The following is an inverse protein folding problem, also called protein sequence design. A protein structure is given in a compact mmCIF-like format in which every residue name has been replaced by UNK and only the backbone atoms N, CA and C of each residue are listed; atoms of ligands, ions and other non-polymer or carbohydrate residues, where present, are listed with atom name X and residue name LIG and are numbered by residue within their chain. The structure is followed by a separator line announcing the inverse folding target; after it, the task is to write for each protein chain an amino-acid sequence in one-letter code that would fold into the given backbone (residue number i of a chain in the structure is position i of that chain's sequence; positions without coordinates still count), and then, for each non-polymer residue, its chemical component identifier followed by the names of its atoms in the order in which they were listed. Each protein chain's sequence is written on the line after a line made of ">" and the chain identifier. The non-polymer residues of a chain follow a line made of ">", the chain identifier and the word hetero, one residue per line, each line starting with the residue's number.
data_IF_132246576885
#
_entry.id   IF_132246576885
#
_cell.length_a   1.000
_cell.length_b   1.000
_cell.length_c   1.000
_cell.angle_alpha   90.00
_cell.angle_beta   90.00
_cell.angle_gamma   90.00
#
_symmetry.space_group_name_H-M   'P 1'
#
loop_
_entity.id
_entity.type
_entity.pdbx_description
1 polymer ?
#
# COMPACT_ATOMS: atom_id res chain seq x y z
N UNK A 1 -15.45 -15.29 5.49
CA UNK A 1 -16.94 -15.08 5.88
C UNK A 1 -16.77 -14.29 6.95
N UNK A 2 -16.07 -14.10 8.41
CA UNK A 2 -16.01 -13.48 9.15
C UNK A 2 -16.28 -12.13 9.07
N UNK A 3 -15.14 -11.29 8.65
CA UNK A 3 -14.75 -10.01 7.97
C UNK A 3 -15.83 -9.67 7.35
N UNK A 4 -16.02 -10.22 6.25
CA UNK A 4 -17.69 -9.91 5.68
C UNK A 4 -19.07 -9.77 6.02
N UNK A 5 -18.99 -10.94 6.68
CA UNK A 5 -20.09 -10.73 7.74
C UNK A 5 -20.44 -9.48 8.41
N UNK A 6 -19.23 -9.66 9.20
CA UNK A 6 -19.07 -8.31 10.78
C UNK A 6 -18.99 -7.17 10.17
N UNK A 7 -18.50 -6.76 8.81
CA UNK A 7 -18.37 -5.59 8.10
C UNK A 7 -19.87 -5.05 7.50
N UNK A 8 -20.94 -6.14 7.47
CA UNK A 8 -22.02 -5.77 6.74
C UNK A 8 -22.01 -5.62 5.21
N UNK A 9 -20.72 -5.66 4.67
CA UNK A 9 -20.27 -5.20 3.39
C UNK A 9 -21.61 -5.69 2.41
N UNK A 10 -21.68 -4.59 1.36
CA UNK A 10 -22.62 -4.84 0.69
C UNK A 10 -22.48 -5.57 -0.88
N UNK A 11 -21.29 -4.79 -1.25
CA UNK A 11 -20.11 -4.86 -2.65
C UNK A 11 -18.57 -5.33 -2.21
N UNK A 12 -18.56 -6.09 -3.03
CA UNK A 12 -17.15 -6.82 -2.82
C UNK A 12 -16.44 -6.78 -4.57
N UNK A 13 -15.17 -6.22 -4.10
CA UNK A 13 -14.17 -6.34 -4.91
C UNK A 13 -13.31 -7.17 -5.18
N UNK A 14 -13.14 -8.24 -6.18
CA UNK A 14 -12.33 -9.03 -6.42
C UNK A 14 -11.10 -9.33 -7.29
N UNK A 15 -9.87 -8.66 -6.91
CA UNK A 15 -8.82 -8.75 -7.80
C UNK A 15 -8.62 -10.36 -8.16
N UNK A 16 -7.98 -10.44 -9.31
CA UNK A 16 -7.03 -11.52 -9.37
C UNK A 16 -5.59 -11.38 -9.07
N UNK A 17 -4.98 -12.12 -8.24
CA UNK A 17 -4.01 -12.08 -8.03
C UNK A 17 -2.78 -12.86 -9.03
N UNK A 18 -2.24 -12.10 -10.13
CA UNK A 18 -1.42 -13.21 -11.47
C UNK A 18 -0.29 -14.04 -10.75
N UNK A 19 -0.28 -14.28 -9.36
CA UNK A 19 1.13 -14.74 -8.75
C UNK A 19 0.20 -15.75 -8.28
N UNK A 20 -0.93 -16.07 -7.80
CA UNK A 20 -1.66 -17.21 -7.85
C UNK A 20 -1.08 -18.29 -8.27
N UNK A 21 -0.56 -18.99 -8.59
CA UNK A 21 -0.33 -20.50 -9.25
C UNK A 21 -0.53 -20.74 -9.28
N UNK A 22 -2.22 -21.59 -10.23
CA UNK A 22 -2.46 -23.06 -10.30
C UNK A 22 -3.51 -23.34 -9.31
N UNK A 23 -4.00 -22.79 -8.43
CA UNK A 23 -5.25 -23.77 -8.04
C UNK A 23 -6.28 -23.16 -8.07
N UNK A 24 -6.74 -23.23 -9.01
CA UNK A 24 -8.55 -22.44 -9.04
C UNK A 24 -9.18 -22.51 -7.91
N UNK A 25 -8.85 -23.28 -6.73
CA UNK A 25 -9.44 -23.78 -5.97
C UNK A 25 -9.10 -22.23 -4.47
N UNK A 26 -7.41 -22.01 -4.58
CA UNK A 26 -7.47 -20.85 -3.75
C UNK A 26 -7.69 -19.77 -4.54
N UNK A 27 -7.74 -19.24 -5.24
CA UNK A 27 -8.44 -18.01 -5.79
C UNK A 27 -9.28 -16.92 -4.96
N UNK A 28 -9.52 -16.20 -4.41
CA UNK A 28 -9.85 -15.25 -3.41
C UNK A 28 -11.65 -15.31 -4.50
N UNK A 29 -11.77 -15.29 -5.37
CA UNK A 29 -13.71 -15.83 -5.72
C UNK A 29 -13.86 -16.74 -5.12
N UNK A 30 -13.13 -18.46 -5.31
CA UNK A 30 -14.22 -19.09 -5.19
C UNK A 30 -14.23 -19.45 -3.72
N UNK A 31 -12.98 -18.60 -2.43
CA UNK A 31 -12.96 -18.67 -1.39
C UNK A 31 -14.20 -18.09 -0.78
N UNK A 32 -14.35 -16.98 -1.80
CA UNK A 32 -15.73 -15.81 -1.31
C UNK A 32 -16.86 -17.16 -1.81
N UNK A 33 -16.56 -17.80 -3.16
CA UNK A 33 -18.01 -18.36 -3.26
C UNK A 33 -18.74 -19.79 -1.77
N UNK A 34 -17.30 -19.49 -1.65
CA UNK A 34 -17.79 -21.18 -0.83
C UNK A 34 -18.22 -20.63 0.68
N UNK A 35 -18.69 -19.41 0.62
CA UNK A 35 -19.22 -18.48 1.68
C UNK A 35 -20.44 -18.03 1.58
N UNK A 36 -20.36 -17.58 0.38
CA UNK A 36 -21.24 -16.80 0.08
C UNK A 36 -22.84 -16.79 0.22
N UNK A 37 -23.68 -18.42 0.42
CA UNK A 37 -24.83 -18.62 1.02
C UNK A 37 -24.80 -17.60 2.71
N UNK A 38 -23.72 -17.63 2.98
CA UNK A 38 -23.95 -17.15 4.44
C UNK A 38 -23.43 -15.47 4.81
N UNK A 39 -23.32 -15.18 3.41
CA UNK A 39 -23.39 -13.54 3.41
C UNK A 39 -24.76 -12.69 3.25
N UNK A 40 -25.88 -12.61 3.24
CA UNK A 40 -26.95 -12.50 3.33
C UNK A 40 -26.73 -10.67 2.66
N UNK A 41 -26.17 -9.58 3.41
CA UNK A 41 -25.60 -8.15 3.33
C UNK A 41 -25.25 -7.91 1.74
N UNK A 42 -24.20 -8.73 1.55
CA UNK A 42 -23.69 -9.13 -0.12
C UNK A 42 -24.69 -8.99 -1.22
N UNK A 43 -24.81 -8.05 -1.91
CA UNK A 43 -25.53 -7.74 -2.91
C UNK A 43 -24.81 -8.32 -4.72
N UNK A 44 -23.44 -7.25 -4.78
CA UNK A 44 -22.59 -7.38 -5.75
C UNK A 44 -21.71 -7.83 -5.42
N UNK A 45 -20.52 -8.97 -6.31
CA UNK A 45 -19.42 -9.28 -6.44
C UNK A 45 -18.94 -8.32 -7.35
N UNK A 46 -17.73 -7.69 -7.50
CA UNK A 46 -17.27 -6.52 -8.80
C UNK A 46 -15.92 -8.19 -8.93
N UNK A 47 -15.26 -8.74 -10.17
CA UNK A 47 -14.85 -9.01 -10.72
C UNK A 47 -13.78 -8.30 -11.26
N UNK A 48 -12.22 -7.90 -10.95
CA UNK A 48 -11.23 -6.87 -11.32
C UNK A 48 -10.02 -7.78 -12.19
N UNK A 49 -11.02 -8.42 -13.37
CA UNK A 49 -10.00 -8.99 -13.91
C UNK A 49 -10.55 -9.85 -15.08
N UNK A 50 -9.80 -10.72 -16.13
CA UNK A 50 -10.25 -11.43 -17.49
C UNK A 50 -11.02 -12.46 -17.27
N UNK A 51 -11.15 -13.70 -15.91
CA UNK A 51 -11.45 -14.47 -15.61
C UNK A 51 -13.08 -14.99 -15.75
N UNK A 52 -13.83 -14.14 -16.15
CA UNK A 52 -15.17 -14.22 -15.53
C UNK A 52 -16.11 -15.11 -15.97
N UNK A 53 -15.50 -15.72 -17.00
CA UNK A 53 -16.05 -17.19 -17.82
C UNK A 53 -16.53 -18.07 -16.57
N UNK A 54 -15.23 -18.31 -15.89
CA UNK A 54 -15.74 -19.92 -15.27
C UNK A 54 -16.95 -19.67 -14.07
N UNK A 55 -16.79 -18.43 -13.76
CA UNK A 55 -18.23 -17.82 -12.60
C UNK A 55 -19.22 -17.88 -12.91
N UNK A 56 -20.28 -18.77 -12.89
CA UNK A 56 -21.54 -18.19 -13.06
C UNK A 56 -22.33 -18.18 -11.05
N UNK A 57 -22.54 -16.54 -11.24
CA UNK A 57 -23.15 -16.52 -9.49
C UNK A 57 -23.80 -15.37 -10.14
N UNK A 58 -25.36 -15.23 -9.82
CA UNK A 58 -26.28 -13.38 -9.90
C UNK A 58 -25.64 -12.73 -9.16
N UNK A 59 -24.50 -12.81 -8.50
CA UNK A 59 -24.42 -12.06 -7.54
C UNK A 59 -22.89 -10.91 -8.09
N UNK A 60 -22.69 -11.52 -9.21
CA UNK A 60 -21.44 -10.91 -9.84
C UNK A 60 -21.48 -10.47 -11.24
N UNK A 61 -20.69 -9.44 -10.98
CA UNK A 61 -20.97 -8.70 -12.81
C UNK A 61 -18.99 -7.88 -12.73
N UNK A 62 -19.11 -8.43 -13.75
CA UNK A 62 -17.58 -7.68 -14.35
C UNK A 62 -17.41 -6.05 -14.10
N UNK A 63 -16.09 -5.94 -13.99
CA UNK A 63 -15.06 -4.37 -14.00
C UNK A 63 -16.12 -3.62 -14.90
N UNK A 64 -16.18 -4.09 -16.03
CA UNK A 64 -16.63 -2.96 -17.49
C UNK A 64 -18.27 -3.05 -16.81
N UNK A 65 -19.03 -3.90 -16.64
CA UNK A 65 -20.48 -4.04 -16.19
C UNK A 65 -20.69 -2.68 -15.02
N UNK A 66 -19.70 -3.23 -14.30
CA UNK A 66 -19.66 -2.04 -12.87
C UNK A 66 -19.36 -0.86 -13.46
N UNK A 67 -18.66 0.03 -14.00
CA UNK A 67 -18.28 1.36 -14.80
C UNK A 67 -19.41 1.78 -15.32
N UNK A 68 -19.98 0.66 -16.30
CA UNK A 68 -21.01 1.22 -16.75
C UNK A 68 -21.99 1.40 -16.67
N UNK A 69 -22.60 0.80 -15.47
CA UNK A 69 -24.06 1.09 -14.18
C UNK A 69 -23.49 2.75 -13.47
N UNK A 70 -22.09 3.16 -13.88
CA UNK A 70 -22.37 4.44 -13.56
C UNK A 70 -22.55 5.65 -14.55
N UNK A 71 -22.34 5.35 -15.52
CA UNK A 71 -22.87 6.34 -16.36
C UNK A 71 -23.97 7.08 -16.94
N UNK A 72 -24.90 6.08 -15.78
CA UNK A 72 -26.38 6.94 -15.72
C UNK A 72 -26.52 7.49 -14.70
N UNK A 73 -25.40 7.89 -13.95
CA UNK A 73 -25.78 8.68 -12.13
C UNK A 73 -25.18 10.02 -12.52
N UNK A 74 -26.22 10.92 -11.94
CA UNK A 74 -26.39 11.95 -12.06
C UNK A 74 -25.14 12.79 -11.06
N UNK A 75 -24.05 13.53 -11.77
CA UNK A 75 -23.16 14.00 -11.35
C UNK A 75 -23.59 14.67 -9.59
N UNK A 76 -24.43 15.23 -10.00
CA UNK A 76 -25.47 15.86 -8.88
C UNK A 76 -25.39 15.20 -7.45
N UNK A 77 -25.93 14.18 -7.68
CA UNK A 77 -26.13 12.76 -6.72
C UNK A 77 -24.69 12.60 -6.22
N UNK A 78 -23.47 12.46 -6.30
CA UNK A 78 -22.22 12.52 -6.40
C UNK A 78 -21.62 13.55 -5.32
N UNK A 79 -22.33 14.79 -5.81
CA UNK A 79 -22.14 16.28 -5.45
C UNK A 79 -22.71 16.01 -4.11
N UNK A 80 -23.98 15.63 -3.69
CA UNK A 80 -24.66 15.80 -2.58
C UNK A 80 -24.24 14.64 -1.79
N UNK A 81 -23.69 13.46 -2.00
CA UNK A 81 -23.17 12.69 -1.26
C UNK A 81 -22.09 12.93 -0.50
N UNK A 82 -21.22 13.47 -0.87
CA UNK A 82 -20.02 14.49 -0.64
C UNK A 82 -20.14 15.11 0.47
N UNK A 83 -21.48 16.19 0.13
CA UNK A 83 -21.64 17.09 0.95
C UNK A 83 -22.08 16.45 2.41
N UNK A 84 -23.02 15.41 1.91
CA UNK A 84 -23.61 14.77 3.11
C UNK A 84 -22.58 14.05 4.22
N UNK A 85 -21.13 14.39 4.01
CA UNK A 85 -20.17 13.40 4.74
C UNK A 85 -19.94 14.22 5.98
N UNK A 86 -20.14 13.81 7.10
CA UNK A 86 -19.28 14.43 8.28
C UNK A 86 -18.13 13.94 8.81
N UNK A 87 -17.44 14.68 9.42
CA UNK A 87 -15.93 14.33 10.35
C UNK A 87 -16.09 13.05 11.02
N UNK A 88 -17.14 12.75 11.86
CA UNK A 88 -17.65 11.67 12.70
C UNK A 88 -18.32 10.30 12.13
N UNK A 89 -18.14 10.37 10.53
CA UNK A 89 -18.67 9.48 9.65
C UNK A 89 -17.40 8.85 9.67
N UNK A 90 -17.99 6.92 9.91
CA UNK A 90 -17.34 6.04 9.71
C UNK A 90 -16.12 6.25 8.18
N UNK A 91 -15.43 5.59 7.74
CA UNK A 91 -14.70 5.92 6.85
C UNK A 91 -13.72 4.72 6.48
N UNK A 92 -13.62 4.02 7.09
CA UNK A 92 -12.85 2.78 6.70
C UNK A 92 -12.90 1.79 8.28
N UNK A 93 -12.92 0.46 7.87
CA UNK A 93 -13.07 -0.78 8.92
C UNK A 93 -11.59 -1.44 8.64
N UNK A 94 -11.15 -1.33 9.57
CA UNK A 94 -9.30 -1.91 9.52
C UNK A 94 -9.65 -3.44 10.64
N UNK A 95 -9.76 -4.49 10.00
CA UNK A 95 -9.38 -5.55 10.86
C UNK A 95 -8.01 -6.19 11.61
N UNK A 96 -8.36 -6.44 12.64
CA UNK A 96 -6.74 -6.57 13.32
C UNK A 96 -6.98 -7.98 13.87
N UNK A 97 -5.95 -8.95 13.55
CA UNK A 97 -6.00 -10.31 14.30
C UNK A 97 -5.84 -10.31 15.71
N UNK A 98 -7.05 -10.21 16.52
CA UNK A 98 -7.51 -9.71 18.32
C UNK A 98 -6.61 -11.30 18.94
N UNK A 99 -5.86 -10.83 19.93
CA UNK A 99 -5.18 -12.24 20.67
C UNK A 99 -5.61 -13.30 20.72
N UNK A 100 -7.41 -12.96 21.04
CA UNK A 100 -8.55 -13.83 21.71
C UNK A 100 -10.00 -14.18 20.67
N UNK A 101 -9.45 -15.17 19.18
CA UNK A 101 -10.80 -15.07 18.41
C UNK A 101 -11.02 -14.44 17.36
N UNK A 102 -12.11 -14.75 17.11
CA UNK A 102 -12.10 -13.76 15.60
C UNK A 102 -11.62 -12.40 15.29
N UNK A 103 -11.49 -11.66 14.13
CA UNK A 103 -10.65 -10.42 13.99
C UNK A 103 -11.57 -9.88 14.48
N UNK A 104 -11.12 -8.21 15.04
CA UNK A 104 -11.88 -7.14 15.38
C UNK A 104 -12.13 -6.19 14.28
N UNK A 105 -12.78 -5.57 13.99
CA UNK A 105 -12.96 -4.50 13.02
C UNK A 105 -12.70 -2.85 13.70
N UNK A 106 -12.24 -2.11 13.71
CA UNK A 106 -11.75 -1.02 13.85
C UNK A 106 -12.34 0.07 13.35
N UNK A 107 -13.39 1.03 13.84
CA UNK A 107 -13.83 1.77 13.01
C UNK A 107 -12.85 3.27 13.24
N UNK A 108 -12.88 3.52 12.03
CA UNK A 108 -11.99 4.76 11.68
C UNK A 108 -12.58 6.03 11.02
N UNK A 109 -13.25 7.20 11.85
CA UNK A 109 -13.81 8.15 11.04
C UNK A 109 -12.80 8.86 9.99
N UNK A 110 -13.46 10.20 8.97
CA UNK A 110 -12.91 10.81 8.32
C UNK A 110 -12.11 11.78 9.23
N UNK A 111 -12.63 12.16 10.68
CA UNK A 111 -11.94 13.06 11.59
C UNK A 111 -10.80 12.02 12.13
N UNK A 112 -10.49 11.16 12.17
CA UNK A 112 -9.13 10.47 12.53
C UNK A 112 -8.34 10.70 11.70
N UNK A 113 -8.40 10.29 10.22
CA UNK A 113 -7.70 10.72 9.07
C UNK A 113 -7.47 12.13 8.73
N UNK A 114 -7.81 13.13 9.32
CA UNK A 114 -7.83 14.63 8.93
C UNK A 114 -6.84 14.33 10.00
N UNK A 115 -6.90 14.06 11.55
CA UNK A 115 -6.04 14.78 12.55
C UNK A 115 -4.60 13.93 12.55
N UNK A 116 -4.60 12.62 11.76
CA UNK A 116 -3.35 12.12 11.55
C UNK A 116 -2.95 12.73 10.11
N UNK A 117 -3.45 13.27 9.21
CA UNK A 117 -2.86 13.76 8.51
C UNK A 117 -2.35 15.12 8.51
N UNK A 118 -2.91 16.23 9.20
CA UNK A 118 -2.70 17.45 9.89
C UNK A 118 -1.13 17.20 10.31
N UNK A 119 -0.93 16.28 11.37
CA UNK A 119 0.17 15.87 12.09
C UNK A 119 1.21 15.47 11.13
N UNK A 120 1.15 14.33 10.50
CA UNK A 120 2.23 14.12 9.66
C UNK A 120 2.85 15.48 8.70
N UNK A 121 1.49 15.73 8.01
CA UNK A 121 2.18 16.96 7.45
C UNK A 121 2.87 17.84 7.64
N UNK A 122 2.80 18.37 9.03
CA UNK A 122 3.73 18.98 9.85
C UNK A 122 5.40 19.13 9.78
N UNK A 123 5.36 17.99 9.80
CA UNK A 123 6.64 16.89 10.02
C UNK A 123 7.35 16.57 8.22
N UNK A 124 6.50 15.99 8.04
CA UNK A 124 6.71 15.64 6.24
C UNK A 124 5.85 16.43 5.57
N UNK A 125 7.01 17.60 4.87
CA UNK A 125 6.93 18.37 3.88
C UNK A 125 7.57 18.10 2.74
N UNK A 126 6.61 17.85 1.82
CA UNK A 126 7.04 17.35 0.27
C UNK A 126 6.39 18.74 -0.87
N UNK A 127 6.92 18.75 -1.75
CA UNK A 127 6.52 19.78 -3.06
C UNK A 127 5.35 18.62 -3.98
N UNK A 128 5.25 19.13 -4.18
CA UNK A 128 3.71 18.66 -5.51
C UNK A 128 4.55 18.13 -6.71
N UNK A 129 4.45 16.35 -6.98
CA UNK A 129 5.17 15.66 -7.97
C UNK A 129 6.50 14.96 -7.19
N UNK A 130 6.65 15.14 -6.17
CA UNK A 130 8.00 14.23 -5.75
C UNK A 130 7.48 12.81 -5.69
N UNK A 131 8.30 12.10 -5.78
CA UNK A 131 8.34 10.60 -5.93
C UNK A 131 7.94 10.07 -4.61
N UNK A 132 6.99 9.16 -4.72
CA UNK A 132 7.22 7.89 -3.59
C UNK A 132 6.42 6.50 -4.17
N UNK A 133 6.79 5.53 -2.86
CA UNK A 133 6.58 4.30 -3.60
C UNK A 133 5.65 3.61 -2.94
N UNK A 134 4.50 3.20 -3.74
CA UNK A 134 3.55 2.68 -2.94
C UNK A 134 3.70 0.86 -3.45
N UNK A 135 3.84 0.39 -1.90
CA UNK A 135 3.93 -1.21 -1.75
C UNK A 135 3.38 -1.64 -0.32
N UNK A 136 3.08 -0.96 0.38
CA UNK A 136 2.27 -1.51 1.68
C UNK A 136 1.06 -1.89 1.22
N UNK A 137 0.50 -3.21 2.43
CA UNK A 137 -0.33 -3.57 1.93
C UNK A 137 -1.42 -2.79 2.89
N UNK A 138 -2.71 -2.37 2.06
CA UNK A 138 -4.36 -1.20 1.87
C UNK A 138 -5.03 -1.70 3.50
N UNK A 139 -4.77 -3.42 3.70
CA UNK A 139 -5.76 -3.99 4.67
C UNK A 139 -4.88 -2.76 6.01
N UNK A 140 -3.71 -2.47 5.97
CA UNK A 140 -3.07 -1.74 7.34
C UNK A 140 -3.48 -1.01 7.24
N UNK A 141 -3.43 -0.24 8.35
CA UNK A 141 -4.05 1.64 8.48
C UNK A 141 -2.69 2.47 8.24
N UNK A 142 -1.34 1.96 8.42
CA UNK A 142 -0.08 2.57 7.48
C UNK A 142 -0.54 2.77 6.17
N UNK A 143 -0.71 2.07 5.21
CA UNK A 143 -0.76 1.76 4.04
C UNK A 143 -1.86 2.58 3.58
N UNK A 144 -3.19 2.76 3.83
CA UNK A 144 -4.11 3.43 4.30
C UNK A 144 -3.73 4.97 4.14
N UNK A 145 -3.27 5.26 5.37
CA UNK A 145 -3.15 6.82 5.24
C UNK A 145 -2.12 7.16 4.43
N UNK A 146 -1.02 6.13 3.85
CA UNK A 146 -0.03 7.07 2.97
C UNK A 146 -0.54 6.65 1.39
N UNK A 147 -0.80 5.62 1.52
CA UNK A 147 -1.46 4.73 -0.01
C UNK A 147 -3.04 5.85 -0.23
N UNK A 148 -3.62 5.91 0.07
CA UNK A 148 -5.08 6.74 -0.09
C UNK A 148 -4.96 8.05 -0.04
N UNK A 149 -4.48 8.92 1.00
CA UNK A 149 -5.00 10.03 1.98
C UNK A 149 -3.74 11.06 1.83
N UNK A 150 -2.01 10.60 2.05
CA UNK A 150 -1.45 11.40 2.22
C UNK A 150 -0.73 11.81 0.66
N UNK A 151 -0.50 10.71 -0.27
CA UNK A 151 -0.26 11.03 -1.44
C UNK A 151 -1.22 12.22 -2.24
N UNK A 152 -2.11 12.34 -2.03
CA UNK A 152 -3.23 12.97 -2.76
C UNK A 152 -3.32 14.38 -2.02
N UNK A 153 -2.96 14.29 -0.95
CA UNK A 153 -3.14 15.93 0.09
C UNK A 153 -1.84 16.29 -0.07
N UNK A 154 -0.72 16.11 -0.49
CA UNK A 154 0.46 16.20 -1.08
C UNK A 154 0.98 16.51 -2.59
N UNK A 155 -0.53 15.78 -3.23
CA UNK A 155 0.29 15.48 -4.84
C UNK A 155 1.72 15.11 -5.28
N UNK A 156 1.87 14.21 -4.50
CA UNK A 156 2.62 13.34 -4.88
C UNK A 156 3.15 12.28 -6.40
N UNK A 157 3.68 12.09 -6.92
CA UNK A 157 3.93 11.57 -7.90
C UNK A 157 3.97 9.61 -7.55
N UNK A 158 2.85 8.86 -7.00
CA UNK A 158 2.64 7.93 -6.67
C UNK A 158 3.16 6.88 -7.90
N UNK A 159 4.11 6.10 -7.41
CA UNK A 159 4.45 4.58 -8.18
C UNK A 159 3.88 3.39 -7.56
N UNK A 160 3.14 2.21 -8.41
CA UNK A 160 3.16 1.42 -7.34
C UNK A 160 3.78 0.25 -8.04
N UNK A 161 4.24 -0.62 -6.77
CA UNK A 161 4.81 -2.31 -6.94
C UNK A 161 3.86 -2.93 -7.12
N UNK A 162 4.37 -3.74 -8.03
CA UNK A 162 3.22 -5.12 -8.64
C UNK A 162 3.57 -6.19 -7.58
N UNK A 163 4.95 -6.42 -6.94
CA UNK A 163 4.99 -7.39 -5.81
C UNK A 163 6.04 -6.55 -4.77
N UNK A 164 5.52 -7.24 -3.31
CA UNK A 164 6.82 -6.27 -2.48
C UNK A 164 7.79 -7.14 -2.29
N UNK A 165 8.44 -8.27 -3.25
CA UNK A 165 9.50 -8.73 -3.45
C UNK A 165 10.52 -8.32 -4.02
N UNK A 166 10.37 -6.72 -5.55
CA UNK A 166 10.58 -5.90 -6.09
C UNK A 166 10.76 -4.72 -5.67
N UNK A 167 9.86 -4.16 -4.48
CA UNK A 167 10.33 -2.95 -3.88
C UNK A 167 11.66 -2.62 -3.77
N UNK A 168 12.65 -3.25 -3.74
CA UNK A 168 13.83 -2.91 -3.99
C UNK A 168 14.28 -2.22 -5.45
N UNK A 169 14.05 -3.21 -6.20
CA UNK A 169 14.66 -2.92 -7.74
C UNK A 169 13.71 -1.95 -7.92
N UNK A 170 12.19 -1.44 -7.77
CA UNK A 170 11.58 -0.60 -7.67
C UNK A 170 12.24 0.99 -7.32
N UNK A 171 12.44 0.92 -6.29
CA UNK A 171 13.53 1.92 -5.41
C UNK A 171 14.36 2.29 -6.00
N UNK A 172 15.37 1.66 -6.68
CA UNK A 172 16.70 1.81 -7.65
C UNK A 172 16.27 2.37 -9.14
N UNK A 173 14.69 2.45 -9.25
CA UNK A 173 14.58 2.81 -10.93
C UNK A 173 13.61 4.10 -10.49
N UNK A 174 12.91 4.37 -9.46
CA UNK A 174 12.31 5.15 -9.39
C UNK A 174 12.62 6.36 -8.47
N UNK A 175 13.80 5.54 -7.81
CA UNK A 175 14.55 6.84 -6.54
C UNK A 175 13.55 7.93 -5.83
N UNK A 176 12.77 7.32 -4.72
CA UNK A 176 11.78 8.33 -4.42
C UNK A 176 12.46 9.42 -3.34
N UNK A 177 11.64 10.40 -3.11
CA UNK A 177 12.09 10.99 -1.97
C UNK A 177 11.28 10.39 -1.03
N UNK A 178 10.42 9.75 -0.68
CA UNK A 178 9.82 9.47 0.49
C UNK A 178 9.69 7.83 0.13
N UNK A 179 10.40 7.02 1.20
CA UNK A 179 10.24 6.11 1.23
C UNK A 179 9.94 5.25 2.71
N UNK A 180 8.69 4.46 2.56
CA UNK A 180 8.06 3.89 4.02
C UNK A 180 8.46 2.13 4.12
N UNK A 181 8.76 2.03 4.80
CA UNK A 181 9.19 0.32 4.97
C UNK A 181 9.24 -0.09 6.36
N UNK A 182 9.56 -1.56 6.32
CA UNK A 182 9.49 -2.20 7.63
C UNK A 182 10.87 -2.45 7.73
N UNK A 183 11.40 -2.73 8.81
CA UNK A 183 13.01 -3.14 9.25
C UNK A 183 13.58 -4.06 8.28
N UNK A 184 12.90 -5.38 8.12
CA UNK A 184 13.53 -5.98 7.23
C UNK A 184 13.25 -5.63 5.40
N UNK A 185 12.94 -4.85 5.07
CA UNK A 185 13.29 -3.95 3.69
C UNK A 185 14.76 -3.22 3.95
N UNK A 186 15.08 -2.56 5.13
CA UNK A 186 15.87 -1.59 5.35
C UNK A 186 17.16 -2.80 5.79
N UNK A 187 17.09 -4.02 6.10
CA UNK A 187 17.64 -4.87 6.45
C UNK A 187 18.47 -5.60 5.38
N UNK A 188 17.70 -6.02 4.07
CA UNK A 188 17.95 -5.93 3.05
C UNK A 188 19.16 -5.26 1.96
N UNK A 189 18.29 -4.08 1.97
CA UNK A 189 19.17 -2.97 1.24
C UNK A 189 20.91 -2.84 2.18
N UNK A 190 20.59 -2.46 3.09
CA UNK A 190 22.11 -2.91 3.95
C UNK A 190 23.27 -3.81 3.90
N UNK A 191 22.34 -4.89 3.42
CA UNK A 191 22.88 -6.38 3.77
C UNK A 191 23.86 -6.24 2.11
N UNK A 192 22.95 -5.62 1.18
CA UNK A 192 23.70 -5.93 -0.27
C UNK A 192 24.31 -4.53 -0.34
N UNK A 193 24.41 -3.44 0.31
CA UNK A 193 24.75 -2.24 0.08
C UNK A 193 26.63 -2.97 0.82
N UNK A 194 26.29 -3.77 2.42
CA UNK A 194 27.92 -4.07 2.83
C UNK A 194 28.42 -5.16 1.91
N UNK A 195 27.38 -6.12 1.56
CA UNK A 195 28.17 -6.50 0.19
C UNK A 195 29.03 -6.61 -1.09
N UNK A 196 28.41 -4.91 -1.24
CA UNK A 196 28.64 -4.21 -2.36
C UNK A 196 30.30 -3.61 -2.33
N UNK A 197 30.63 -2.90 -0.49
CA UNK A 197 31.42 -2.21 -0.60
C UNK A 197 32.30 -3.30 0.00
N UNK A 198 32.25 -4.56 0.68
CA UNK A 198 33.21 -5.69 1.03
C UNK A 198 33.95 -6.21 0.06
N UNK A 199 33.55 -6.40 -1.35
CA UNK A 199 33.67 -7.38 -2.72
C UNK A 199 34.68 -6.06 -3.31
N UNK A 200 34.31 -4.73 -2.98
CA UNK A 200 35.30 -3.63 -3.67
C UNK A 200 36.36 -3.00 -3.27
N UNK A 201 37.20 -3.53 -3.43
CA UNK A 201 38.70 -2.62 -1.84
C UNK A 201 38.44 -1.35 -2.57
N UNK A 202 38.28 -0.83 -3.71
CA UNK A 202 38.46 0.48 -4.22
C UNK A 202 37.15 1.66 -3.48
N UNK A 203 36.22 0.73 -3.36
CA UNK A 203 34.63 1.41 -2.18
C UNK A 203 35.40 1.31 -0.86
N UNK A 204 36.29 0.32 0.17
CA UNK A 204 36.63 0.42 1.24
C UNK A 204 37.42 1.69 1.35
N UNK A 205 38.59 1.97 0.25
CA UNK A 205 39.28 3.09 0.65
C UNK A 205 38.76 4.51 -0.15
N UNK A 206 37.93 4.29 -1.06
CA UNK A 206 37.19 5.38 -1.25
C UNK A 206 36.51 6.47 -0.13
N UNK A 207 35.85 5.67 0.18
CA UNK A 207 34.85 5.58 2.09
C UNK A 207 35.90 6.64 3.08
N UNK A 208 36.66 6.28 3.02
CA UNK A 208 38.10 6.65 4.26
C UNK A 208 38.42 7.64 3.23
N UNK A 209 38.71 8.66 2.53
CA UNK A 209 39.44 9.57 1.79
C UNK A 209 38.36 10.49 2.15
N UNK A 210 38.67 11.90 2.64
CA UNK A 210 38.15 12.78 2.71
C UNK A 210 37.66 13.65 1.15
N UNK A 211 36.75 14.25 0.55
CA UNK A 211 36.63 14.52 -0.75
C UNK A 211 35.88 13.40 -1.81
N UNK A 212 36.56 12.56 -1.43
CA UNK A 212 36.01 10.80 -2.23
C UNK A 212 34.98 10.74 -1.87
N UNK A 213 35.24 10.54 -0.78
CA UNK A 213 33.67 9.43 0.17
C UNK A 213 32.50 10.44 0.19
N UNK A 214 32.26 11.50 0.02
CA UNK A 214 30.93 11.79 -0.95
C UNK A 214 30.53 11.52 -2.29
N UNK A 215 31.47 11.33 -2.86
CA UNK A 215 31.11 10.68 -4.64
C UNK A 215 30.72 9.31 -4.28
N UNK A 216 31.11 8.76 -3.38
CA UNK A 216 31.23 7.17 -3.23
C UNK A 216 29.84 7.21 -2.08
N UNK A 217 29.63 7.52 -1.31
CA UNK A 217 28.25 7.73 -0.95
C UNK A 217 27.22 7.83 -1.89
N UNK A 218 27.32 9.42 -2.58
CA UNK A 218 26.07 9.24 -3.48
C UNK A 218 25.93 8.09 -3.94
N UNK A 219 27.43 7.97 -5.05
CA UNK A 219 26.73 6.50 -5.98
C UNK A 219 26.17 5.19 -5.25
N UNK A 220 26.37 5.22 -3.71
CA UNK A 220 25.71 3.71 -2.70
C UNK A 220 24.87 4.25 -3.22
N UNK A 221 24.21 5.89 -2.69
CA UNK A 221 22.78 6.04 -2.32
C UNK A 221 22.04 5.82 -3.79
N UNK A 222 22.15 6.36 -4.94
CA UNK A 222 22.03 6.05 -6.19
C UNK A 222 21.84 4.35 -6.91
N UNK A 223 22.29 3.57 -6.13
CA UNK A 223 22.73 2.09 -6.13
C UNK A 223 21.88 1.54 -5.42
N UNK A 224 21.54 1.98 -4.27
CA UNK A 224 20.29 1.78 -3.33
C UNK A 224 18.93 2.11 -3.62
N UNK A 225 18.77 3.46 -4.44
CA UNK A 225 17.64 4.05 -5.07
C UNK A 225 16.93 4.86 -4.01
N UNK A 226 18.25 5.73 -3.41
CA UNK A 226 17.83 7.24 -2.26
C UNK A 226 18.64 8.18 -2.62
N UNK A 227 18.68 8.57 -3.76
CA UNK A 227 19.61 9.66 -4.13
C UNK A 227 18.56 10.71 -3.76
N UNK A 228 17.51 11.11 -4.47
CA UNK A 228 16.50 11.78 -4.28
C UNK A 228 15.94 11.77 -2.93
N UNK A 229 16.00 10.91 -1.78
CA UNK A 229 15.41 10.42 -1.11
C UNK A 229 15.52 11.82 0.22
N UNK A 230 14.56 12.00 0.67
CA UNK A 230 14.25 13.44 1.65
C UNK A 230 14.40 12.41 3.14
N UNK A 231 13.25 11.42 3.27
CA UNK A 231 12.72 11.18 4.74
C UNK A 231 12.23 9.41 3.90
N UNK A 232 13.08 8.63 5.03
CA UNK A 232 12.88 6.94 5.01
C UNK A 232 12.13 7.22 6.71
N UNK A 233 11.41 5.92 6.34
CA UNK A 233 10.63 5.83 7.62
C UNK A 233 10.26 4.66 7.55
N UNK A 234 11.12 3.74 9.18
CA UNK A 234 10.51 2.35 9.44
C UNK A 234 9.93 2.62 10.40
N UNK A 235 8.55 1.53 10.49
CA UNK A 235 7.60 1.04 11.26
C UNK A 235 7.22 0.02 11.08
N UNK A 236 6.22 -0.38 12.05
CA UNK A 236 5.70 -1.93 12.67
C UNK A 236 6.64 -2.78 13.41
N UNK A 237 7.87 -2.56 13.25
CA UNK A 237 8.84 -2.93 14.54
C UNK A 237 10.11 -2.40 14.82
N UNK A 238 10.73 -2.46 15.84
CA UNK A 238 12.14 -1.86 15.84
C UNK A 238 13.31 -2.24 14.76
N UNK A 239 13.90 -1.18 14.44
CA UNK A 239 15.15 -1.27 13.39
C UNK A 239 16.34 -1.46 14.08
N UNK A 240 17.26 -2.04 13.73
CA UNK A 240 18.65 -1.91 14.29
C UNK A 240 18.96 -0.77 14.29
N UNK A 241 19.88 -0.18 14.82
CA UNK A 241 20.18 1.55 15.50
C UNK A 241 21.46 1.41 13.96
N UNK A 242 22.37 0.15 13.77
CA UNK A 242 23.27 0.22 12.67
C UNK A 242 22.84 0.36 11.48
N UNK A 243 21.84 0.13 10.99
CA UNK A 243 21.41 0.18 10.00
C UNK A 243 21.33 2.05 9.50
N UNK A 244 20.92 2.20 10.70
CA UNK A 244 20.32 3.91 10.35
C UNK A 244 21.81 4.88 10.42
N UNK A 245 22.98 4.25 10.45
CA UNK A 245 24.04 4.64 10.72
C UNK A 245 25.07 4.71 8.68
N UNK A 246 24.22 3.89 8.49
CA UNK A 246 24.61 4.10 6.63
C UNK A 246 24.36 5.01 6.23
#
# INVERSE_FOLDING_TARGET
>A
EWVVGNSNSKIIFVGNNPNDNNEKEKMPIHRLLSVIDNLDEVKTIVLMGSDIDFVKNEKIISWDEFIAMGESVDENEIIKRMESIKQENTCSLIYTSGTTGNPKGVELTHNNFKVELDSVSEVLKFDQGEKYLSWLPLAHVFGQLVDNHYWVRRALHMSIVDSPLNTVDYAKEIQPHLFISVPRIYEKIYSNLKAAIDSKFILKIGLKIPGLSTLFKNKLKEAAGFSNNRFSISGAAPINPDILKL
#
